data_IF_442146632680
#
_entry.id   IF_442146632680
#
_cell.length_a   1.000
_cell.length_b   1.000
_cell.length_c   1.000
_cell.angle_alpha   90.00
_cell.angle_beta   90.00
_cell.angle_gamma   90.00
#
_symmetry.space_group_name_H-M   'P 1'
#
loop_
_entity.id
_entity.type
_entity.pdbx_description
1 polymer ?
#
# COMPACT_ATOMS: atom_id res chain seq x y z
N UNK A 1 25.47 6.95 12.54
CA UNK A 1 26.10 5.69 12.15
C UNK A 1 24.90 4.57 11.60
N UNK A 2 24.10 4.47 11.18
CA UNK A 2 22.94 3.81 11.08
C UNK A 2 22.77 2.98 9.42
N UNK A 3 23.28 1.94 9.95
CA UNK A 3 23.54 0.91 8.76
C UNK A 3 22.26 0.49 8.41
N UNK A 4 21.58 0.96 7.08
CA UNK A 4 20.88 0.29 6.44
C UNK A 4 21.39 -1.15 6.31
N UNK A 5 20.71 -1.94 6.88
CA UNK A 5 20.65 -3.78 6.04
C UNK A 5 20.50 -3.96 4.59
N UNK A 6 21.35 -3.73 3.64
CA UNK A 6 21.11 -3.57 2.32
C UNK A 6 21.03 -5.12 1.68
N UNK A 7 20.44 -5.44 0.87
CA UNK A 7 20.11 -6.65 0.47
C UNK A 7 21.05 -8.22 0.67
N UNK A 8 20.62 -8.92 1.30
CA UNK A 8 21.24 -10.00 2.08
C UNK A 8 20.87 -10.84 1.01
N UNK A 9 22.48 -11.11 0.31
CA UNK A 9 22.69 -12.13 -0.63
C UNK A 9 22.56 -13.39 -0.57
N UNK A 10 21.53 -14.10 -1.21
CA UNK A 10 20.50 -15.79 -0.69
C UNK A 10 19.13 -15.20 -0.49
N UNK A 11 18.46 -14.40 -0.16
CA UNK A 11 17.11 -14.09 0.15
C UNK A 11 16.72 -15.13 -1.11
N UNK A 12 15.20 -15.83 -0.90
CA UNK A 12 14.05 -16.11 -1.93
C UNK A 12 13.68 -15.03 -2.32
N UNK A 13 13.06 -15.08 -3.27
CA UNK A 13 11.58 -14.19 -3.68
C UNK A 13 11.05 -13.94 -2.77
N UNK A 14 10.18 -14.81 -1.71
CA UNK A 14 9.33 -14.48 -0.70
C UNK A 14 10.18 -13.72 0.67
N UNK A 15 11.39 -13.89 1.06
CA UNK A 15 12.09 -13.31 1.84
C UNK A 15 12.05 -11.75 1.49
N UNK A 16 12.37 -11.51 0.35
CA UNK A 16 12.58 -10.02 -0.15
C UNK A 16 11.30 -9.93 -0.43
N UNK A 17 9.87 -10.32 -0.71
CA UNK A 17 8.70 -9.67 -0.31
C UNK A 17 8.82 -9.08 0.68
N UNK A 18 8.50 -10.15 1.78
CA UNK A 18 8.11 -9.93 3.42
C UNK A 18 9.16 -8.89 3.63
N UNK A 19 10.34 -8.97 3.66
CA UNK A 19 11.10 -7.31 3.66
C UNK A 19 10.71 -6.17 3.18
N UNK A 20 10.77 -6.41 2.01
CA UNK A 20 10.37 -4.88 1.15
C UNK A 20 8.53 -4.56 1.62
N UNK A 21 7.93 -5.78 1.96
CA UNK A 21 6.56 -5.29 2.27
C UNK A 21 6.43 -5.02 3.81
N UNK A 22 7.42 -5.51 4.37
CA UNK A 22 7.22 -4.75 5.98
C UNK A 22 7.61 -3.41 5.78
N UNK A 23 8.92 -2.91 5.47
CA UNK A 23 9.87 -1.51 4.94
C UNK A 23 8.81 -0.64 4.70
N UNK A 24 7.67 -0.88 3.03
CA UNK A 24 7.20 -0.05 2.89
C UNK A 24 5.78 0.06 3.74
N UNK A 25 4.95 -0.90 4.23
CA UNK A 25 3.88 -0.68 4.69
C UNK A 25 4.18 0.38 6.00
N UNK A 26 5.53 0.09 6.56
CA UNK A 26 5.54 0.83 7.75
C UNK A 26 5.73 2.39 7.61
N UNK A 27 6.29 2.44 6.43
CA UNK A 27 6.76 4.00 5.85
C UNK A 27 5.27 4.84 5.14
N UNK A 28 4.52 4.01 4.51
CA UNK A 28 2.99 4.18 4.20
C UNK A 28 2.49 4.47 5.45
N UNK A 29 2.34 3.81 6.40
CA UNK A 29 1.29 4.26 7.92
C UNK A 29 1.96 5.47 8.74
N UNK A 30 3.45 5.61 8.39
CA UNK A 30 3.84 6.81 9.04
C UNK A 30 3.68 8.60 8.05
N UNK A 31 3.15 7.78 7.15
CA UNK A 31 2.87 9.20 6.44
C UNK A 31 1.55 9.34 6.07
N UNK A 32 0.20 8.12 6.33
CA UNK A 32 -0.82 8.66 6.92
C UNK A 32 -0.75 9.07 8.47
N UNK A 33 0.02 8.70 9.45
CA UNK A 33 0.10 9.24 10.63
C UNK A 33 0.21 10.70 10.49
N UNK A 34 1.05 11.15 9.40
CA UNK A 34 1.51 12.92 9.10
C UNK A 34 0.37 13.58 8.73
N UNK A 35 -0.39 12.87 8.15
CA UNK A 35 -1.78 13.32 7.49
C UNK A 35 -2.60 13.50 8.48
N UNK A 36 -2.71 12.44 9.37
CA UNK A 36 -3.58 12.89 10.46
C UNK A 36 -3.39 14.09 11.60
N UNK A 37 -1.66 14.59 11.79
CA UNK A 37 -1.65 15.62 12.72
C UNK A 37 -1.84 17.16 11.73
N UNK A 38 -2.60 16.59 10.34
CA UNK A 38 -2.90 18.03 10.26
C UNK A 38 -4.52 18.19 10.78
N UNK A 39 -4.99 17.27 11.23
CA UNK A 39 -6.17 17.72 12.08
C UNK A 39 -6.39 18.49 13.20
N UNK A 40 -4.89 18.36 14.03
CA UNK A 40 -4.09 19.87 14.79
C UNK A 40 -4.85 20.64 14.61
N UNK A 41 -5.25 21.89 16.01
CA UNK A 41 -5.40 23.17 15.37
C UNK A 41 -4.84 24.20 15.20
N UNK A 42 -3.04 23.82 14.29
CA UNK A 42 -2.52 24.59 13.60
C UNK A 42 -2.92 24.07 12.40
N UNK A 43 -3.79 23.74 11.76
CA UNK A 43 -4.48 24.01 10.72
C UNK A 43 -5.75 23.95 9.99
N UNK A 44 -5.90 25.25 9.43
CA UNK A 44 -7.49 24.78 8.44
C UNK A 44 -7.70 24.43 7.48
N UNK A 45 -8.89 23.18 7.22
CA UNK A 45 -9.33 22.73 6.39
C UNK A 45 -10.89 22.99 6.32
N UNK A 46 -11.08 22.57 5.05
CA UNK A 46 -12.57 22.54 5.01
C UNK A 46 -13.09 20.60 5.00
N UNK A 47 -14.13 20.39 5.31
CA UNK A 47 -14.78 19.00 4.91
C UNK A 47 -14.27 18.28 3.78
N UNK A 48 -14.81 19.69 2.35
CA UNK A 48 -14.22 19.46 0.83
C UNK A 48 -12.82 18.34 1.12
N UNK A 49 -11.82 19.85 1.77
CA UNK A 49 -10.03 19.35 1.62
C UNK A 49 -10.04 18.08 2.29
N UNK A 50 -10.76 17.88 3.72
CA UNK A 50 -10.30 16.70 4.20
C UNK A 50 -10.81 15.10 3.57
N UNK A 51 -11.89 15.52 2.89
CA UNK A 51 -12.00 14.41 2.37
C UNK A 51 -12.10 14.03 0.80
N UNK A 52 -11.68 15.05 0.14
CA UNK A 52 -10.73 14.52 -0.99
C UNK A 52 -8.97 13.82 -0.53
N UNK A 53 -8.45 14.42 0.85
CA UNK A 53 -7.55 13.49 0.90
C UNK A 53 -7.78 11.99 1.30
N UNK A 54 -8.70 11.87 2.24
CA UNK A 54 -8.97 10.81 2.97
C UNK A 54 -9.64 10.06 1.47
N UNK A 55 -10.39 10.20 0.40
CA UNK A 55 -10.15 9.97 -1.08
C UNK A 55 -9.56 9.30 -1.53
N UNK A 56 -8.20 10.15 -1.79
CA UNK A 56 -6.78 9.62 -2.27
C UNK A 56 -6.00 8.56 -1.84
N UNK A 57 -6.27 8.54 -0.40
CA UNK A 57 -5.67 7.51 0.23
C UNK A 57 -5.97 5.92 0.05
N UNK A 58 -7.41 6.44 0.19
CA UNK A 58 -8.76 5.15 -0.06
C UNK A 58 -8.24 4.52 -1.32
N UNK A 59 -8.46 5.43 -2.36
CA UNK A 59 -8.41 5.06 -3.93
C UNK A 59 -6.85 4.27 -4.49
N UNK A 60 -5.92 4.59 -3.90
CA UNK A 60 -4.31 4.13 -3.85
C UNK A 60 -4.64 2.62 -3.10
N UNK A 61 -5.18 2.62 -2.08
CA UNK A 61 -5.12 0.75 -1.29
C UNK A 61 -5.92 0.28 -2.01
N UNK A 62 -7.30 0.76 -2.61
CA UNK A 62 -8.13 -0.20 -3.56
C UNK A 62 -6.87 -0.69 -4.88
N UNK A 63 -6.53 0.68 -5.20
CA UNK A 63 -5.29 -0.25 -6.39
C UNK A 63 -4.37 -1.25 -6.35
N UNK A 64 -3.93 -1.06 -4.77
CA UNK A 64 -2.66 -2.15 -4.16
C UNK A 64 -3.07 -3.34 -4.12
N UNK A 65 -4.83 -3.15 -3.48
CA UNK A 65 -5.33 -4.82 -3.42
C UNK A 65 -5.84 -5.05 -4.70
N UNK A 66 -6.38 -4.33 -5.46
CA UNK A 66 -6.66 -4.90 -7.09
C UNK A 66 -5.49 -5.82 -7.69
N UNK A 67 -4.48 -5.38 -7.58
CA UNK A 67 -3.19 -5.62 -8.18
C UNK A 67 -2.48 -6.89 -7.20
N UNK A 68 -2.88 -6.91 -5.74
CA UNK A 68 -2.82 -8.12 -5.33
C UNK A 68 -3.80 -9.59 -5.53
N UNK A 69 -5.07 -8.75 -5.83
CA UNK A 69 -6.04 -9.72 -6.22
C UNK A 69 -5.48 -10.09 -7.46
N UNK A 70 -5.48 -9.39 -8.63
CA UNK A 70 -5.34 -10.03 -9.84
C UNK A 70 -4.05 -10.88 -10.14
N UNK A 71 -2.59 -10.95 -8.66
CA UNK A 71 -1.76 -11.45 -8.92
C UNK A 71 -2.48 -13.25 -8.89
N UNK A 72 -3.02 -13.63 -7.58
CA UNK A 72 -4.07 -14.44 -7.21
C UNK A 72 -4.57 -15.08 -8.76
N UNK A 73 -5.10 -14.48 -9.76
CA UNK A 73 -5.98 -14.51 -10.92
C UNK A 73 -5.26 -14.93 -12.02
N UNK A 74 -4.15 -14.63 -12.51
CA UNK A 74 -3.79 -15.65 -13.59
C UNK A 74 -3.88 -17.03 -13.59
N UNK A 75 -4.95 -17.72 -12.93
CA UNK A 75 -5.66 -18.74 -13.70
C UNK A 75 -7.08 -17.78 -14.37
N UNK A 76 -6.78 -17.95 -15.99
CA UNK A 76 -7.92 -17.66 -16.78
C UNK A 76 -8.74 -18.35 -16.64
N UNK A 77 -9.89 -18.05 -16.55
CA UNK A 77 -11.18 -19.18 -16.36
C UNK A 77 -11.21 -19.72 -18.07
N UNK A 78 -10.12 -20.10 -18.69
CA UNK A 78 -10.33 -21.02 -19.94
C UNK A 78 -10.71 -22.28 -19.47
N UNK A 79 -12.06 -22.44 -19.28
CA UNK A 79 -13.37 -23.21 -19.72
C UNK A 79 -14.16 -23.18 -20.03
N UNK A 80 -14.85 -23.21 -21.14
CA UNK A 80 -16.32 -22.71 -21.93
C UNK A 80 -17.22 -24.01 -21.29
N UNK A 81 -18.80 -23.98 -20.62
CA UNK A 81 -19.52 -24.86 -20.94
C UNK A 81 -20.35 -24.46 -21.94
N UNK A 82 -21.11 -24.90 -22.18
CA UNK A 82 -22.35 -25.18 -23.42
C UNK A 82 -23.75 -24.69 -22.83
N UNK A 83 -24.86 -24.00 -22.98
CA UNK A 83 -26.04 -24.26 -22.25
C UNK A 83 -26.84 -23.24 -23.45
#
# INVERSE_FOLDING_TARGET
MSEEPGAVQGETKEQRFQRLAAKRTQAALQKIRLLGNLTSSSYAYTPEQAAKVIGALRAAVDTVEAKFNRVRGTRAPETSFTL
#
